data_IF_934887497895
#
_entry.id   IF_934887497895
#
_cell.length_a   1.000
_cell.length_b   1.000
_cell.length_c   1.000
_cell.angle_alpha   90.00
_cell.angle_beta   90.00
_cell.angle_gamma   90.00
#
_symmetry.space_group_name_H-M   'P 1'
#
loop_
_entity.id
_entity.type
_entity.pdbx_description
1 polymer ?
#
# COMPACT_ATOMS: atom_id res chain seq x y z
N UNK A 1 -5.36 -5.35 5.49
CA UNK A 1 -4.73 -6.61 5.64
C UNK A 1 -3.09 -6.40 4.93
N UNK A 2 -2.41 -7.54 5.63
CA UNK A 2 -1.02 -8.25 5.09
C UNK A 2 -1.57 -9.09 3.73
N UNK A 3 -0.51 -9.70 3.37
CA UNK A 3 -0.36 -11.01 2.20
C UNK A 3 -1.02 -11.65 2.89
N UNK A 4 -1.27 -12.53 4.09
CA UNK A 4 -1.71 -13.58 4.55
C UNK A 4 -2.96 -13.79 5.26
N UNK A 5 -3.90 -12.56 5.26
CA UNK A 5 -4.92 -12.14 5.51
C UNK A 5 -6.00 -12.35 4.07
N UNK A 6 -4.66 -11.25 3.32
CA UNK A 6 -5.63 -11.03 2.21
C UNK A 6 -5.61 -12.53 1.22
N UNK A 7 -5.05 -13.39 1.47
CA UNK A 7 -4.71 -15.26 0.98
C UNK A 7 -5.88 -15.80 1.57
N UNK A 8 -6.13 -15.39 2.71
CA UNK A 8 -7.48 -16.33 3.84
C UNK A 8 -8.70 -15.26 3.40
N UNK A 9 -8.88 -14.14 3.24
CA UNK A 9 -10.18 -13.37 3.15
C UNK A 9 -10.52 -13.55 1.55
N UNK A 10 -9.50 -14.19 0.66
CA UNK A 10 -10.09 -14.64 -0.85
C UNK A 10 -10.26 -15.80 -1.32
N UNK A 11 -10.18 -17.17 -0.25
CA UNK A 11 -10.27 -18.23 0.22
C UNK A 11 -11.64 -18.18 0.40
N UNK A 12 -12.38 -17.35 0.94
CA UNK A 12 -13.52 -17.39 1.88
C UNK A 12 -14.49 -17.18 0.51
N UNK A 13 -15.74 -18.02 0.69
CA UNK A 13 -17.28 -17.83 -0.25
C UNK A 13 -17.26 -16.33 -0.49
N UNK A 14 -17.50 -16.07 -1.90
CA UNK A 14 -17.44 -14.59 -2.10
C UNK A 14 -16.00 -13.82 -1.94
N UNK A 15 -15.34 -14.44 -1.47
CA UNK A 15 -13.84 -13.78 -1.32
C UNK A 15 -13.21 -13.11 -2.76
N UNK A 16 -14.03 -13.53 -4.01
CA UNK A 16 -13.79 -13.02 -5.24
C UNK A 16 -14.34 -11.18 -5.17
N UNK A 17 -15.24 -11.13 -4.40
CA UNK A 17 -15.82 -9.63 -4.42
C UNK A 17 -14.91 -8.86 -3.38
N UNK A 18 -13.66 -8.90 -3.46
CA UNK A 18 -12.91 -8.07 -2.74
C UNK A 18 -12.36 -6.97 -3.90
N UNK A 19 -12.77 -5.30 -3.25
CA UNK A 19 -12.72 -4.47 -4.73
C UNK A 19 -11.66 -3.52 -4.33
N UNK A 20 -11.05 -3.40 -2.75
CA UNK A 20 -9.56 -2.90 -2.54
C UNK A 20 -9.11 -3.15 -1.31
N UNK A 21 -7.83 -2.68 -0.65
CA UNK A 21 -7.56 -2.89 0.56
C UNK A 21 -6.16 -1.81 0.86
N UNK A 22 -6.91 -1.24 1.74
CA UNK A 22 -6.53 0.45 2.14
C UNK A 22 -5.19 -0.15 3.35
N UNK A 23 -3.90 0.47 3.02
CA UNK A 23 -2.92 0.20 3.71
C UNK A 23 -1.61 1.62 4.04
N UNK A 24 -0.86 1.07 4.97
CA UNK A 24 -0.16 2.13 5.36
C UNK A 24 1.05 1.92 3.92
N UNK A 25 1.12 2.97 3.41
CA UNK A 25 1.64 3.00 2.37
C UNK A 25 2.39 4.56 2.05
N UNK A 26 4.02 4.80 2.21
CA UNK A 26 4.66 5.80 1.89
C UNK A 26 6.31 5.66 1.49
N UNK A 27 6.36 6.56 1.45
CA UNK A 27 8.53 6.37 1.18
C UNK A 27 8.75 6.10 2.55
N UNK A 28 8.19 6.10 3.63
CA UNK A 28 9.00 5.41 5.18
C UNK A 28 8.91 4.39 5.25
N UNK A 29 7.38 3.72 4.32
CA UNK A 29 7.22 2.62 4.94
C UNK A 29 6.83 1.92 3.69
N UNK A 30 7.53 1.33 3.05
CA UNK A 30 7.75 0.74 1.72
C UNK A 30 7.87 -1.04 1.76
N UNK A 31 7.12 -1.63 3.26
CA UNK A 31 7.57 -3.46 3.26
C UNK A 31 6.32 -3.79 2.44
N UNK A 32 4.80 -3.05 2.22
CA UNK A 32 4.10 -3.43 1.32
C UNK A 32 4.96 -4.04 -0.28
N UNK A 33 6.24 -3.66 -0.67
CA UNK A 33 6.61 -3.74 -2.51
C UNK A 33 7.25 -4.72 -2.18
N UNK A 34 7.28 -5.74 -0.49
CA UNK A 34 7.94 -7.09 -0.84
C UNK A 34 7.13 -8.14 -1.52
N UNK A 35 5.96 -8.31 -1.06
CA UNK A 35 4.82 -9.22 -1.29
C UNK A 35 3.48 -8.93 -1.59
N UNK A 36 3.19 -7.87 -0.66
CA UNK A 36 0.98 -7.39 -0.85
C UNK A 36 1.38 -7.30 -1.88
N UNK A 37 2.09 -5.80 -2.32
CA UNK A 37 1.77 -5.37 -3.75
C UNK A 37 1.61 -6.19 -4.87
N UNK A 38 3.13 -6.70 -5.10
CA UNK A 38 3.11 -8.20 -6.24
C UNK A 38 1.79 -8.89 -5.91
N UNK A 39 1.56 -9.24 -4.86
CA UNK A 39 0.62 -10.51 -5.04
C UNK A 39 -1.36 -9.77 -5.49
N UNK A 40 -1.46 -8.44 -4.70
CA UNK A 40 -2.51 -8.03 -5.24
C UNK A 40 -2.50 -7.42 -6.70
N UNK A 41 -1.77 -6.73 -7.11
CA UNK A 41 -1.46 -6.55 -8.70
C UNK A 41 -1.92 -7.78 -9.78
N UNK A 42 -1.69 -8.63 -8.94
CA UNK A 42 -1.46 -9.96 -9.78
C UNK A 42 -2.97 -10.49 -9.77
N UNK A 43 -3.76 -10.47 -8.95
CA UNK A 43 -5.35 -10.18 -9.12
C UNK A 43 -5.65 -9.21 -8.97
N UNK A 44 -5.65 -8.20 -9.81
CA UNK A 44 -6.25 -7.19 -9.77
C UNK A 44 -7.11 -6.27 -8.70
N UNK A 45 -6.54 -6.30 -7.43
CA UNK A 45 -6.76 -5.98 -6.24
C UNK A 45 -6.31 -4.00 -6.20
N UNK A 46 -6.98 -3.28 -6.36
CA UNK A 46 -6.24 -2.22 -6.31
C UNK A 46 -5.57 -1.80 -4.88
N UNK A 47 -4.95 -1.33 -4.61
CA UNK A 47 -3.95 -0.87 -3.22
C UNK A 47 -4.60 0.78 -2.73
N UNK A 48 -5.44 1.30 -2.29
CA UNK A 48 -5.55 2.23 -1.30
C UNK A 48 -4.61 3.22 -0.19
N UNK A 49 -3.30 3.58 -0.38
CA UNK A 49 -2.43 4.43 0.32
C UNK A 49 -3.13 5.28 1.68
N UNK A 50 -3.11 4.45 2.42
CA UNK A 50 -3.27 5.81 4.08
C UNK A 50 -2.37 6.37 4.33
N UNK A 51 -2.30 7.24 4.85
CA UNK A 51 -0.86 8.38 5.13
C UNK A 51 -0.40 7.96 4.16
N UNK A 52 -0.34 8.99 3.08
CA UNK A 52 0.64 8.76 2.08
C UNK A 52 1.91 10.41 2.57
N UNK A 53 1.83 11.33 2.89
CA UNK A 53 2.93 11.56 3.34
C UNK A 53 3.19 11.69 4.75
N UNK A 54 3.00 10.46 5.79
CA UNK A 54 3.53 10.21 6.79
C UNK A 54 3.01 11.00 7.76
N UNK A 55 1.81 11.52 8.30
CA UNK A 55 1.08 12.62 8.66
C UNK A 55 2.03 14.16 8.49
N UNK A 56 2.43 14.22 7.21
CA UNK A 56 3.12 15.57 7.00
C UNK A 56 4.50 15.79 7.48
N UNK A 57 5.21 14.21 7.78
CA UNK A 57 6.74 14.06 8.49
C UNK A 57 7.35 14.10 6.81
N UNK A 58 6.96 13.36 5.86
CA UNK A 58 7.75 13.74 4.55
C UNK A 58 7.59 14.74 3.73
N UNK A 59 6.99 15.84 4.26
CA UNK A 59 7.06 16.94 3.76
C UNK A 59 8.17 17.78 4.04
N UNK A 60 8.87 17.40 5.42
CA UNK A 60 9.96 18.26 5.85
C UNK A 60 11.40 17.20 5.90
N UNK A 61 11.13 16.60 4.55
CA UNK A 61 12.34 15.77 3.96
C UNK A 61 13.42 16.64 2.96
N UNK A 62 14.46 17.03 3.04
CA UNK A 62 15.77 17.80 2.57
C UNK A 62 15.77 17.32 1.24
N UNK A 63 15.54 15.82 0.88
CA UNK A 63 15.52 15.48 -0.17
C UNK A 63 14.76 15.55 -1.18
N UNK A 64 13.38 15.40 0.01
CA UNK A 64 11.74 15.81 -0.96
C UNK A 64 11.85 17.22 -1.46
N UNK A 65 12.02 18.02 -0.28
CA UNK A 65 12.08 19.21 -0.72
C UNK A 65 13.06 20.04 -1.80
N UNK A 66 14.10 18.77 -1.76
CA UNK A 66 15.47 19.08 -2.72
C UNK A 66 14.49 19.08 -4.67
N UNK A 67 13.99 17.74 -4.45
CA UNK A 67 12.68 17.24 -5.35
C UNK A 67 12.34 18.03 -5.65
N UNK A 68 11.14 18.76 -5.15
CA UNK A 68 10.36 19.66 -5.43
C UNK A 68 10.39 21.05 -5.88
N UNK A 69 11.62 21.71 -5.89
CA UNK A 69 12.19 22.80 -5.67
C UNK A 69 12.91 22.89 -7.05
N UNK A 70 12.76 21.38 -8.24
CA UNK A 70 13.72 21.10 -9.92
C UNK A 70 12.15 21.66 -10.41
#
# INVERSE_FOLDING_TARGET
FDTHEMEELVSLPAGDGVQTNQILYNLSQRGPEFDLAPWSRQRGIPLMAYSPVDQGVLARNASLEAIAAR
#
